data_IF_747027246941
#
_entry.id   IF_747027246941
#
_cell.length_a   1.000
_cell.length_b   1.000
_cell.length_c   1.000
_cell.angle_alpha   90.00
_cell.angle_beta   90.00
_cell.angle_gamma   90.00
#
_symmetry.space_group_name_H-M   'P 1'
#
loop_
_entity.id
_entity.type
_entity.pdbx_description
1 polymer ?
#
# COMPACT_ATOMS: atom_id res chain seq x y z
N UNK A 1 16.01 29.20 17.98
CA UNK A 1 16.06 28.87 16.36
C UNK A 1 14.47 29.10 15.55
N UNK A 2 13.80 28.30 16.41
CA UNK A 2 12.52 28.77 16.17
C UNK A 2 11.69 29.10 16.52
N UNK A 3 10.47 29.48 16.11
CA UNK A 3 9.57 30.09 17.29
C UNK A 3 7.62 29.56 16.33
N UNK A 4 6.81 29.76 17.07
CA UNK A 4 5.79 29.25 16.52
C UNK A 4 4.22 30.36 17.14
N UNK A 5 4.80 31.18 17.61
CA UNK A 5 3.36 32.76 17.41
C UNK A 5 3.00 32.17 18.83
N UNK A 6 3.41 31.48 19.73
CA UNK A 6 3.14 31.88 21.31
C UNK A 6 1.63 30.63 21.82
N UNK A 7 1.02 29.69 20.75
CA UNK A 7 -0.21 28.80 21.09
C UNK A 7 0.74 27.90 22.16
N UNK A 8 -0.40 27.56 22.88
CA UNK A 8 0.14 26.56 23.49
C UNK A 8 0.81 24.74 22.95
N UNK A 9 1.41 23.93 23.22
CA UNK A 9 0.91 22.99 22.85
C UNK A 9 1.22 21.62 24.10
N UNK A 10 -0.04 21.38 23.96
CA UNK A 10 -0.01 19.72 24.88
C UNK A 10 -0.26 18.49 24.17
N UNK A 11 -0.24 18.19 22.50
CA UNK A 11 0.25 16.98 22.33
C UNK A 11 -1.62 16.72 22.27
N UNK A 12 -2.45 17.22 22.66
CA UNK A 12 -3.93 17.25 22.63
C UNK A 12 -4.61 16.58 20.98
N UNK A 13 -5.50 16.60 20.52
CA UNK A 13 -6.65 16.55 19.62
C UNK A 13 -7.66 17.15 19.84
N UNK A 14 -8.21 18.73 19.67
CA UNK A 14 -8.94 19.49 20.16
C UNK A 14 -9.98 19.50 18.50
N UNK A 15 -10.85 20.67 18.69
CA UNK A 15 -12.06 20.86 18.51
C UNK A 15 -11.65 21.13 16.50
N UNK A 16 -10.24 21.90 16.41
CA UNK A 16 -9.66 22.78 15.17
C UNK A 16 -8.67 20.93 14.74
N UNK A 17 -8.55 19.78 15.51
CA UNK A 17 -7.75 19.31 15.02
C UNK A 17 -6.62 18.49 15.73
N UNK A 18 -5.44 17.55 15.67
CA UNK A 18 -4.23 17.72 16.15
C UNK A 18 -3.49 18.71 16.10
N UNK A 19 -3.08 19.19 17.24
CA UNK A 19 -2.30 20.17 17.54
C UNK A 19 -1.22 20.21 17.19
N UNK A 20 -0.34 18.82 16.75
CA UNK A 20 0.44 18.60 16.18
C UNK A 20 1.25 19.04 14.65
N UNK A 21 -0.36 18.82 13.87
CA UNK A 21 -0.04 19.54 12.89
C UNK A 21 -0.70 20.81 12.66
N UNK A 22 -1.37 21.35 13.98
CA UNK A 22 -1.05 22.84 13.92
C UNK A 22 0.00 23.40 14.45
N UNK A 23 0.78 22.58 14.72
CA UNK A 23 2.09 23.37 15.48
C UNK A 23 3.11 23.49 13.85
N UNK A 24 2.96 22.20 13.02
CA UNK A 24 4.05 21.98 11.68
C UNK A 24 3.38 23.07 11.11
N UNK A 25 1.88 23.61 10.67
CA UNK A 25 1.53 25.18 9.95
C UNK A 25 2.02 25.81 10.40
N UNK A 26 2.46 26.45 11.86
CA UNK A 26 3.23 27.69 12.83
C UNK A 26 4.37 27.95 12.75
N UNK A 27 5.01 26.67 13.17
CA UNK A 27 6.39 26.54 13.41
C UNK A 27 7.54 27.64 12.15
N UNK A 28 8.05 28.23 12.54
CA UNK A 28 8.86 29.07 11.67
C UNK A 28 10.09 29.59 12.34
N UNK A 29 11.28 29.72 11.51
CA UNK A 29 12.60 30.43 11.80
C UNK A 29 12.26 31.42 12.15
N UNK A 30 12.90 31.90 13.22
CA UNK A 30 13.01 33.40 14.06
C UNK A 30 13.02 34.27 13.06
N UNK A 31 12.80 35.47 12.92
CA UNK A 31 13.03 36.31 12.09
C UNK A 31 14.26 37.28 12.10
N UNK A 32 14.72 37.20 13.29
CA UNK A 32 15.64 37.90 14.05
C UNK A 32 17.11 37.14 13.96
N UNK A 33 16.82 36.00 13.60
CA UNK A 33 17.69 35.07 12.84
C UNK A 33 18.11 35.37 11.64
N UNK A 34 16.82 35.26 10.53
CA UNK A 34 16.86 35.52 9.10
C UNK A 34 17.93 36.81 8.46
N UNK A 35 17.31 38.00 9.85
CA UNK A 35 18.02 39.26 9.24
C UNK A 35 19.48 39.17 9.78
N UNK A 36 20.09 38.40 10.21
CA UNK A 36 21.33 38.25 11.08
C UNK A 36 21.75 36.74 11.68
N UNK A 37 22.41 35.74 10.13
CA UNK A 37 22.83 34.77 10.78
C UNK A 37 23.75 34.75 11.80
N UNK A 38 24.18 35.85 11.86
CA UNK A 38 25.42 35.74 13.23
C UNK A 38 25.27 35.16 14.23
N UNK A 39 23.94 35.85 15.00
CA UNK A 39 23.44 35.15 15.91
C UNK A 39 23.12 33.73 16.19
N UNK A 40 23.56 33.14 15.05
CA UNK A 40 23.20 31.53 15.52
C UNK A 40 24.68 31.25 16.25
N UNK A 41 25.53 31.99 16.53
CA UNK A 41 26.82 31.23 16.47
C UNK A 41 27.45 31.94 18.12
N UNK A 42 26.75 32.94 18.59
CA UNK A 42 26.60 33.81 19.66
C UNK A 42 25.91 32.70 20.83
N UNK A 43 26.85 32.06 21.90
CA UNK A 43 26.09 31.22 22.89
C UNK A 43 26.28 32.07 23.89
N UNK A 44 26.39 33.24 24.82
CA UNK A 44 26.48 34.18 25.75
C UNK A 44 26.93 35.80 25.15
N UNK A 45 25.95 36.52 26.04
CA UNK A 45 26.01 38.52 25.32
C UNK A 45 27.04 38.68 26.59
N UNK A 46 27.06 38.45 27.69
CA UNK A 46 27.45 38.56 28.91
C UNK A 46 28.65 37.39 29.76
N UNK A 47 29.91 37.36 29.43
CA UNK A 47 30.66 38.06 28.53
C UNK A 47 30.44 37.32 27.13
N UNK A 48 30.79 38.64 25.85
CA UNK A 48 30.25 38.23 24.89
C UNK A 48 31.13 37.05 24.39
N UNK A 49 30.32 36.26 23.56
CA UNK A 49 31.29 34.96 22.89
C UNK A 49 32.36 35.70 21.78
N UNK A 50 33.50 35.06 22.48
CA UNK A 50 34.81 35.40 20.98
C UNK A 50 34.65 34.61 19.93
N UNK A 51 35.15 35.76 19.00
CA UNK A 51 35.59 35.43 17.73
C UNK A 51 35.96 33.69 17.73
N UNK A 52 35.51 33.03 16.75
CA UNK A 52 35.55 31.85 16.59
C UNK A 52 35.71 31.19 17.66
N UNK A 53 34.68 31.19 18.38
CA UNK A 53 34.28 30.31 19.71
C UNK A 53 32.68 29.33 18.98
N UNK A 54 33.63 28.13 19.01
CA UNK A 54 32.84 27.13 18.66
C UNK A 54 31.54 26.11 19.54
N UNK A 55 31.38 26.62 20.97
CA UNK A 55 30.59 25.95 21.83
C UNK A 55 29.25 25.96 21.62
N UNK A 56 28.60 26.80 20.73
CA UNK A 56 27.11 27.17 20.12
C UNK A 56 27.34 25.36 19.10
N UNK A 57 27.99 25.94 17.96
CA UNK A 57 28.27 24.98 17.19
C UNK A 57 27.98 23.23 17.64
N UNK A 58 29.18 23.07 18.34
CA UNK A 58 29.36 21.72 18.53
C UNK A 58 28.44 21.16 19.44
N UNK A 59 27.16 21.93 20.53
CA UNK A 59 26.32 22.08 21.03
C UNK A 59 25.04 21.54 19.91
N UNK A 60 25.12 22.36 18.93
CA UNK A 60 24.07 21.89 18.53
C UNK A 60 24.30 20.43 17.48
N UNK A 61 25.87 20.50 16.97
CA UNK A 61 25.79 18.99 16.79
C UNK A 61 25.79 17.86 17.66
N UNK A 62 26.13 18.23 18.91
CA UNK A 62 25.87 16.95 19.52
C UNK A 62 24.45 16.93 19.93
N UNK A 63 23.67 17.79 20.09
CA UNK A 63 21.74 17.35 19.85
C UNK A 63 21.73 16.62 18.69
N UNK A 64 21.57 17.43 17.81
CA UNK A 64 21.70 16.96 16.19
C UNK A 64 22.34 14.96 16.20
N UNK A 65 23.47 15.16 16.66
CA UNK A 65 24.00 13.18 16.82
C UNK A 65 23.81 12.26 17.95
N UNK A 66 23.07 13.16 18.78
CA UNK A 66 23.65 12.14 20.13
C UNK A 66 21.83 12.45 21.23
N UNK A 67 21.47 13.51 20.57
CA UNK A 67 19.91 13.64 21.76
C UNK A 67 18.71 12.64 21.34
N UNK A 68 18.23 11.83 22.60
CA UNK A 68 17.80 10.93 22.27
C UNK A 68 16.47 11.54 22.26
N UNK A 69 15.28 10.91 21.90
CA UNK A 69 14.22 11.61 21.97
C UNK A 69 13.11 10.87 22.14
N UNK A 70 12.02 10.69 22.46
CA UNK A 70 10.71 10.35 22.42
C UNK A 70 10.19 10.29 21.17
N UNK A 71 9.44 9.44 20.46
CA UNK A 71 9.33 8.93 19.40
C UNK A 71 7.07 8.81 19.54
N UNK A 72 6.54 9.60 19.11
CA UNK A 72 4.93 8.78 18.73
C UNK A 72 4.81 7.43 18.60
N UNK A 73 3.83 6.77 19.26
CA UNK A 73 3.36 5.26 18.96
C UNK A 73 2.88 5.05 17.44
N UNK A 74 3.09 6.70 16.80
CA UNK A 74 1.64 6.71 16.17
C UNK A 74 2.43 6.34 14.55
N UNK A 75 3.89 6.42 14.64
CA UNK A 75 4.94 5.92 13.78
C UNK A 75 5.17 4.71 13.56
N UNK A 76 4.47 3.91 14.30
CA UNK A 76 4.60 2.40 14.02
C UNK A 76 5.52 1.71 14.90
N UNK A 77 6.55 2.87 15.47
CA UNK A 77 7.37 2.17 16.20
C UNK A 77 7.53 2.30 17.40
N UNK A 78 7.83 1.13 18.50
CA UNK A 78 7.18 1.46 19.95
C UNK A 78 5.90 0.53 20.18
N UNK A 79 5.52 1.23 21.35
CA UNK A 79 3.57 1.05 21.69
C UNK A 79 3.15 2.43 22.93
N UNK A 80 2.08 2.41 22.85
CA UNK A 80 1.92 3.66 23.86
C UNK A 80 2.31 3.28 25.12
N UNK A 81 2.58 2.23 25.76
CA UNK A 81 3.46 1.84 27.30
C UNK A 81 4.84 2.12 27.02
N UNK A 82 5.50 2.08 26.00
CA UNK A 82 6.99 2.12 25.36
C UNK A 82 7.27 2.53 24.22
N UNK A 83 7.10 3.88 24.33
CA UNK A 83 7.04 4.58 23.13
C UNK A 83 8.33 4.24 22.29
N UNK A 84 8.79 4.76 21.30
CA UNK A 84 10.53 4.04 20.63
C UNK A 84 11.46 5.83 21.35
N UNK A 85 12.42 5.27 22.39
CA UNK A 85 13.23 6.21 22.17
C UNK A 85 14.72 6.06 22.17
N UNK A 86 15.07 6.82 20.88
CA UNK A 86 16.53 6.94 20.37
C UNK A 86 16.97 8.44 20.11
N UNK A 87 18.19 8.51 19.37
CA UNK A 87 18.81 9.13 18.54
C UNK A 87 18.44 9.52 17.01
N UNK A 88 17.73 10.54 16.51
CA UNK A 88 17.27 10.80 15.35
C UNK A 88 17.55 9.64 14.40
N UNK A 89 18.92 9.97 14.23
CA UNK A 89 19.45 8.15 13.35
C UNK A 89 18.94 7.15 13.57
N UNK A 90 19.03 6.48 14.85
CA UNK A 90 18.19 5.21 14.83
C UNK A 90 16.93 4.84 14.77
N UNK A 91 16.23 6.22 15.44
CA UNK A 91 14.66 6.24 14.47
C UNK A 91 14.57 6.16 13.51
N UNK A 92 15.39 6.92 12.31
CA UNK A 92 15.30 7.32 11.30
C UNK A 92 15.35 5.74 10.56
N UNK A 93 16.83 5.11 10.99
CA UNK A 93 17.13 3.31 10.31
C UNK A 93 15.86 2.67 10.56
N UNK A 94 15.10 2.75 11.76
CA UNK A 94 14.31 1.93 12.40
C UNK A 94 13.18 1.71 12.05
N UNK A 95 12.51 3.09 11.64
CA UNK A 95 11.53 3.53 10.86
C UNK A 95 11.66 3.16 9.28
N UNK A 96 12.74 3.08 8.57
CA UNK A 96 12.73 2.98 7.07
C UNK A 96 12.98 1.75 7.21
N UNK A 97 13.67 0.42 7.65
CA UNK A 97 13.33 -0.56 7.83
C UNK A 97 11.98 -1.14 8.08
N UNK A 98 11.32 -0.51 9.11
CA UNK A 98 9.92 -1.08 9.41
C UNK A 98 9.15 -0.97 7.74
N UNK A 99 8.78 0.34 7.71
CA UNK A 99 8.76 0.84 6.44
C UNK A 99 8.62 -0.17 4.96
N UNK A 100 10.24 -0.55 4.92
CA UNK A 100 10.59 -1.32 3.87
C UNK A 100 9.93 -2.43 3.75
N UNK A 101 9.59 -3.26 5.15
CA UNK A 101 9.40 -4.44 5.55
C UNK A 101 7.81 -4.82 5.51
N UNK A 102 6.95 -3.75 5.70
CA UNK A 102 5.42 -3.44 5.40
C UNK A 102 5.04 -3.19 3.94
N UNK A 103 5.90 -2.52 3.09
CA UNK A 103 5.91 -2.60 1.74
C UNK A 103 6.29 -3.71 0.79
N UNK A 104 7.45 -4.76 1.32
CA UNK A 104 7.54 -6.20 1.15
C UNK A 104 6.37 -7.00 1.57
N UNK A 105 5.76 -6.99 2.37
CA UNK A 105 4.77 -7.84 2.79
C UNK A 105 3.43 -7.07 2.07
N UNK A 106 2.78 -6.31 1.27
CA UNK A 106 1.90 -5.62 0.89
C UNK A 106 2.13 -6.11 -0.75
N UNK A 107 3.70 -6.28 -0.98
CA UNK A 107 3.43 -6.15 -2.61
C UNK A 107 3.65 -7.97 -2.59
N UNK A 108 3.76 -8.62 -1.55
CA UNK A 108 3.97 -10.53 -1.46
C UNK A 108 2.62 -10.67 -1.20
N UNK A 109 1.58 -9.91 -0.98
CA UNK A 109 0.33 -9.70 -0.56
C UNK A 109 -0.53 -9.73 -2.33
N UNK A 110 0.01 -8.85 -2.62
CA UNK A 110 -0.82 -8.79 -4.05
C UNK A 110 0.01 -9.65 -4.72
N UNK A 111 1.06 -9.78 -4.92
CA UNK A 111 1.70 -10.92 -6.18
C UNK A 111 0.57 -12.49 -5.87
N UNK A 112 0.66 -12.47 -4.38
CA UNK A 112 -0.44 -13.74 -3.93
C UNK A 112 -1.89 -13.74 -4.25
N UNK A 113 -2.44 -12.16 -4.50
CA UNK A 113 -3.68 -12.01 -5.00
C UNK A 113 -4.08 -12.25 -7.03
N UNK A 114 -3.09 -11.83 -7.03
CA UNK A 114 -2.55 -12.04 -8.52
C UNK A 114 -2.81 -13.61 -9.00
N UNK A 115 -1.86 -14.31 -7.78
CA UNK A 115 -2.13 -15.97 -8.61
C UNK A 115 -2.81 -16.63 -7.98
N UNK A 116 -3.89 -16.03 -7.16
CA UNK A 116 -5.14 -16.48 -7.00
C UNK A 116 -6.34 -16.42 -8.30
N UNK A 117 -5.80 -15.09 -8.44
CA UNK A 117 -7.17 -14.73 -9.18
C UNK A 117 -6.73 -15.07 -10.79
N UNK A 118 -5.56 -15.41 -11.34
CA UNK A 118 -5.33 -16.35 -12.35
C UNK A 118 -5.68 -17.57 -12.08
N UNK A 119 -5.81 -18.24 -11.25
CA UNK A 119 -5.98 -19.63 -11.20
C UNK A 119 -7.74 -19.74 -11.34
N UNK A 120 -8.37 -18.84 -10.55
CA UNK A 120 -9.50 -18.64 -10.73
C UNK A 120 -10.08 -18.52 -12.01
N UNK A 121 -9.48 -17.34 -12.82
CA UNK A 121 -9.79 -17.32 -13.97
C UNK A 121 -9.25 -18.02 -14.88
N UNK A 122 -8.06 -19.27 -14.87
CA UNK A 122 -8.10 -20.43 -15.53
C UNK A 122 -9.20 -21.13 -15.32
N UNK A 123 -9.90 -21.64 -13.80
CA UNK A 123 -10.56 -22.76 -13.55
C UNK A 123 -12.11 -21.96 -14.32
N UNK A 124 -12.49 -20.98 -14.63
CA UNK A 124 -13.61 -20.45 -14.97
C UNK A 124 -13.68 -20.52 -16.54
N UNK A 125 -12.48 -20.28 -17.10
CA UNK A 125 -11.88 -20.65 -18.62
C UNK A 125 -12.78 -22.19 -19.35
N UNK A 126 -11.83 -22.63 -17.87
CA UNK A 126 -11.67 -24.39 -18.37
C UNK A 126 -13.48 -25.06 -18.15
N UNK A 127 -13.98 -24.30 -16.92
CA UNK A 127 -15.66 -24.67 -16.68
C UNK A 127 -16.46 -24.57 -17.83
N UNK A 128 -16.16 -23.06 -18.17
CA UNK A 128 -16.78 -22.02 -19.33
C UNK A 128 -16.60 -22.52 -21.03
N UNK A 129 -15.75 -22.89 -20.85
CA UNK A 129 -14.90 -23.51 -22.37
C UNK A 129 -15.72 -24.64 -22.85
N UNK A 130 -16.50 -24.24 -23.75
CA UNK A 130 -17.15 -25.23 -24.45
C UNK A 130 -16.06 -25.94 -25.77
N UNK A 131 -15.86 -27.10 -25.32
CA UNK A 131 -15.17 -27.84 -25.89
C UNK A 131 -15.23 -28.06 -27.30
N UNK A 132 -14.65 -27.33 -28.27
CA UNK A 132 -15.19 -27.32 -29.78
C UNK A 132 -15.04 -29.27 -30.38
N UNK A 133 -14.20 -29.47 -29.52
CA UNK A 133 -14.36 -31.13 -30.24
C UNK A 133 -15.56 -32.33 -29.50
N UNK A 134 -15.77 -31.65 -28.44
CA UNK A 134 -16.41 -32.54 -27.52
C UNK A 134 -18.00 -32.21 -27.58
N UNK A 135 -18.05 -30.52 -28.35
CA UNK A 135 -19.33 -30.36 -29.12
C UNK A 135 -19.39 -30.83 -30.16
N UNK A 136 -18.16 -31.15 -31.10
CA UNK A 136 -18.52 -31.32 -32.64
C UNK A 136 -18.30 -32.79 -32.38
N UNK A 137 -17.86 -33.94 -31.39
CA UNK A 137 -18.32 -35.12 -31.73
C UNK A 137 -19.61 -35.19 -31.12
N UNK A 138 -20.48 -34.53 -30.59
CA UNK A 138 -21.97 -34.64 -30.10
C UNK A 138 -22.85 -34.01 -31.27
N UNK A 139 -22.47 -32.91 -32.47
CA UNK A 139 -22.81 -32.57 -33.38
C UNK A 139 -23.10 -33.93 -34.22
N UNK A 140 -21.63 -34.39 -34.60
CA UNK A 140 -21.63 -35.38 -35.35
C UNK A 140 -22.11 -37.09 -34.89
N UNK A 141 -22.75 -37.13 -33.66
CA UNK A 141 -23.26 -37.85 -33.19
C UNK A 141 -24.89 -37.79 -33.68
N UNK A 142 -25.47 -36.57 -33.27
CA UNK A 142 -26.52 -35.95 -33.22
C UNK A 142 -26.78 -36.33 -35.11
N UNK A 143 -26.07 -35.89 -35.76
CA UNK A 143 -26.28 -36.25 -37.34
C UNK A 143 -26.04 -37.53 -37.71
N UNK A 144 -25.28 -38.14 -37.18
CA UNK A 144 -25.72 -39.69 -37.83
C UNK A 144 -26.70 -40.29 -37.14
N UNK A 145 -27.32 -40.12 -35.57
CA UNK A 145 -28.74 -40.51 -35.33
C UNK A 145 -29.92 -40.02 -36.11
N UNK A 146 -29.63 -38.85 -36.39
CA UNK A 146 -30.87 -38.00 -37.52
C UNK A 146 -30.57 -38.56 -38.80
N UNK A 147 -29.36 -39.10 -39.47
CA UNK A 147 -29.53 -39.98 -40.22
C UNK A 147 -29.99 -41.33 -40.79
N UNK A 148 -29.73 -42.12 -39.74
CA UNK A 148 -30.40 -43.10 -39.36
C UNK A 148 -32.03 -43.48 -39.02
N UNK A 149 -32.03 -41.86 -38.15
CA UNK A 149 -33.93 -41.62 -37.95
C UNK A 149 -34.19 -41.92 -39.16
N UNK A 150 -33.38 -40.90 -40.12
CA UNK A 150 -34.42 -41.03 -41.82
C UNK A 150 -34.34 -42.32 -42.87
N UNK A 151 -33.76 -43.02 -42.05
CA UNK A 151 -33.62 -43.98 -43.35
C UNK A 151 -34.69 -45.03 -42.92
N UNK A 152 -35.04 -45.01 -41.32
CA UNK A 152 -35.56 -45.87 -40.80
C UNK A 152 -37.31 -45.47 -41.06
N UNK A 153 -37.33 -44.00 -41.13
CA UNK A 153 -38.73 -43.71 -41.51
C UNK A 153 -38.83 -43.61 -43.16
N UNK A 154 -37.56 -43.76 -43.77
CA UNK A 154 -37.60 -43.99 -45.38
C UNK A 154 -38.02 -45.48 -45.64
N UNK A 155 -37.21 -46.99 -44.74
CA UNK A 155 -37.62 -47.99 -44.70
C UNK A 155 -39.55 -47.99 -44.30
N UNK A 156 -39.98 -47.07 -43.41
CA UNK A 156 -41.45 -47.60 -42.54
C UNK A 156 -42.22 -46.84 -44.16
N UNK A 157 -41.87 -45.94 -44.80
CA UNK A 157 -42.56 -45.46 -45.73
C UNK A 157 -42.90 -46.49 -46.69
N UNK A 158 -41.47 -47.39 -47.67
CA UNK A 158 -41.70 -48.08 -48.34
C UNK A 158 -42.33 -49.53 -48.21
N UNK A 159 -42.45 -49.48 -46.76
CA UNK A 159 -43.42 -50.81 -46.20
C UNK A 159 -45.05 -50.34 -46.12
N UNK A 160 -45.29 -48.89 -45.99
CA UNK A 160 -46.91 -48.19 -45.92
C UNK A 160 -46.87 -48.74 -47.51
N UNK A 161 -45.83 -48.38 -48.47
CA UNK A 161 -46.22 -48.18 -49.99
C UNK A 161 -46.35 -49.54 -50.43
N UNK A 162 -45.61 -50.69 -50.12
CA UNK A 162 -45.92 -52.02 -50.83
C UNK A 162 -47.53 -52.87 -49.90
N UNK A 163 -47.99 -52.02 -48.47
CA UNK A 163 -48.29 -52.76 -48.30
C UNK A 163 -50.40 -51.96 -48.93
N UNK A 164 -50.21 -50.74 -49.33
CA UNK A 164 -51.36 -50.26 -50.13
C UNK A 164 -51.17 -50.28 -51.45
N UNK A 165 -49.87 -51.46 -52.01
CA UNK A 165 -49.90 -51.49 -53.65
C UNK A 165 -50.93 -53.13 -53.59
N UNK A 166 -50.69 -53.62 -52.60
CA UNK A 166 -51.31 -55.09 -52.44
C UNK A 166 -52.70 -54.83 -52.34
N UNK A 167 -52.94 -54.08 -51.83
CA UNK A 167 -54.61 -53.85 -51.81
C UNK A 167 -55.32 -53.30 -53.22
#
# INVERSE_FOLDING_TARGET
>A
MFTDNGALYTGAITGNGSQSTGLAARISVNTALVGDPSRMVVYATNPQTPAGDTTRANLVLNQLSNASFSYSPQTGLGTSGAPFTGTLLNFAKQFISQQGESATAAKQLADGQDVVLNTLQTKMDSTSGVNMDEEMAHLLSLQNAYSANARVMSSIKQMYDALLQIS
#
